data_IF_654418726494
#
_entry.id   IF_654418726494
#
_cell.length_a   1.000
_cell.length_b   1.000
_cell.length_c   1.000
_cell.angle_alpha   90.00
_cell.angle_beta   90.00
_cell.angle_gamma   90.00
#
_symmetry.space_group_name_H-M   'P 1'
#
loop_
_entity.id
_entity.type
_entity.pdbx_description
1 polymer ?
#
# COMPACT_ATOMS: atom_id res chain seq x y z
N UNK A 1 -15.03 21.90 -0.67
CA UNK A 1 -14.12 20.48 -0.60
C UNK A 1 -12.88 21.02 -0.86
N UNK A 2 -11.61 21.10 -0.14
CA UNK A 2 -10.46 21.06 -0.64
C UNK A 2 -9.90 19.83 -1.21
N UNK A 3 -9.83 19.89 -2.63
CA UNK A 3 -9.55 18.41 -3.03
C UNK A 3 -7.94 18.48 -2.84
N UNK A 4 -6.71 19.46 -2.85
CA UNK A 4 -5.59 19.71 -2.74
C UNK A 4 -5.12 19.02 -1.47
N UNK A 5 -5.89 19.81 -0.46
CA UNK A 5 -5.47 19.31 1.00
C UNK A 5 -5.83 17.60 1.25
N UNK A 6 -6.94 17.19 0.36
CA UNK A 6 -7.13 15.26 0.54
C UNK A 6 -5.89 15.07 -0.03
N UNK A 7 -4.97 15.50 -1.31
CA UNK A 7 -4.65 14.71 -2.32
C UNK A 7 -3.47 14.62 -1.37
N UNK A 8 -2.99 16.01 -0.60
CA UNK A 8 -1.76 16.10 0.24
C UNK A 8 -1.65 15.05 1.15
N UNK A 9 -2.63 14.57 1.88
CA UNK A 9 -2.59 13.36 3.16
C UNK A 9 -2.66 12.41 2.72
N UNK A 10 -3.24 12.37 1.53
CA UNK A 10 -3.20 10.89 1.00
C UNK A 10 -1.74 10.38 0.30
N UNK A 11 -0.83 11.78 -0.03
CA UNK A 11 0.38 11.50 -0.49
C UNK A 11 0.80 11.19 0.76
N UNK A 12 1.03 11.41 1.76
CA UNK A 12 2.00 11.66 3.19
C UNK A 12 1.62 9.80 3.59
N UNK A 13 0.20 9.42 3.33
CA UNK A 13 -0.21 8.40 3.81
C UNK A 13 0.03 7.33 2.63
N UNK A 14 0.76 7.75 1.74
CA UNK A 14 1.36 6.87 0.66
C UNK A 14 2.57 6.69 1.07
N UNK A 15 3.58 7.58 1.51
CA UNK A 15 4.65 7.67 1.99
C UNK A 15 5.08 7.01 3.04
N UNK A 16 3.88 6.78 4.39
CA UNK A 16 4.17 6.13 5.35
C UNK A 16 3.97 4.83 4.55
N UNK A 17 3.40 3.85 4.00
CA UNK A 17 3.08 2.72 3.29
C UNK A 17 4.06 2.41 2.66
N UNK A 18 4.75 2.56 1.93
CA UNK A 18 6.25 2.97 0.84
C UNK A 18 7.07 2.39 2.23
N UNK A 19 7.05 3.47 3.19
CA UNK A 19 8.35 2.84 4.53
C UNK A 19 7.81 1.69 4.95
N UNK A 20 6.91 1.42 5.34
CA UNK A 20 6.44 0.04 5.98
C UNK A 20 6.54 -0.92 5.11
N UNK A 21 6.41 -0.51 3.56
CA UNK A 21 6.93 -2.13 2.81
C UNK A 21 8.47 -2.54 2.88
N UNK A 22 9.16 -1.52 3.28
CA UNK A 22 10.72 -1.91 3.74
C UNK A 22 10.53 -2.58 5.01
N UNK A 23 9.61 -2.67 6.00
CA UNK A 23 10.18 -3.56 7.01
C UNK A 23 10.09 -5.11 6.51
N UNK A 24 9.42 -5.97 5.98
CA UNK A 24 9.47 -7.40 5.46
C UNK A 24 10.68 -7.46 4.83
N UNK A 25 11.46 -6.21 3.89
CA UNK A 25 12.77 -6.38 2.91
C UNK A 25 14.01 -7.34 3.56
N UNK A 26 14.33 -6.94 4.81
CA UNK A 26 15.12 -7.71 5.87
C UNK A 26 15.08 -9.22 5.67
N UNK A 27 13.60 -9.20 5.56
CA UNK A 27 12.88 -11.21 6.40
C UNK A 27 13.19 -11.74 4.74
N UNK A 28 13.03 -11.01 3.78
CA UNK A 28 13.53 -11.39 2.14
C UNK A 28 14.95 -11.89 2.10
N UNK A 29 15.38 -10.84 2.66
CA UNK A 29 17.07 -11.27 2.32
C UNK A 29 17.40 -12.31 3.45
N UNK A 30 17.16 -12.35 4.57
CA UNK A 30 17.19 -13.49 5.44
C UNK A 30 16.78 -14.81 5.01
N UNK A 31 15.65 -15.22 4.50
CA UNK A 31 14.95 -16.33 3.65
C UNK A 31 15.60 -16.67 2.46
N UNK A 32 16.00 -15.90 1.44
CA UNK A 32 16.18 -15.73 0.45
C UNK A 32 15.78 -16.20 -0.56
N UNK A 33 14.32 -15.71 -0.46
CA UNK A 33 12.48 -16.22 -0.69
C UNK A 33 12.72 -15.59 -2.52
N UNK A 34 13.14 -14.46 -2.84
CA UNK A 34 13.43 -13.67 -3.36
C UNK A 34 12.29 -12.48 -3.83
N UNK A 35 11.68 -12.60 -3.12
CA UNK A 35 10.67 -11.34 -2.81
C UNK A 35 11.28 -9.89 -2.64
N UNK A 36 12.40 -9.79 -2.43
CA UNK A 36 12.88 -8.44 -2.04
C UNK A 36 13.07 -7.38 -3.41
N UNK A 37 12.85 -8.38 -4.72
CA UNK A 37 12.79 -6.41 -5.55
C UNK A 37 10.76 -6.28 -5.42
N UNK A 38 10.30 -7.14 -5.57
CA UNK A 38 9.27 -7.05 -5.61
C UNK A 38 8.90 -5.81 -4.49
N UNK A 39 9.29 -5.97 -3.10
CA UNK A 39 8.93 -4.73 -1.80
C UNK A 39 9.75 -3.75 -2.17
N UNK A 40 10.80 -3.85 -2.80
CA UNK A 40 11.63 -2.88 -3.14
C UNK A 40 10.85 -1.46 -3.89
N UNK A 41 11.02 -2.53 -5.12
CA UNK A 41 9.84 -1.84 -6.02
C UNK A 41 8.72 -1.56 -5.66
N UNK A 42 7.93 -2.09 -4.92
CA UNK A 42 6.00 -1.59 -4.64
C UNK A 42 6.85 -0.29 -3.17
N UNK A 43 7.28 -0.09 -2.68
CA UNK A 43 8.38 0.76 -1.58
C UNK A 43 8.54 1.73 -2.45
N UNK A 44 9.03 1.99 -3.56
CA UNK A 44 9.26 2.75 -4.24
C UNK A 44 8.58 3.50 -5.48
N UNK A 45 7.68 2.66 -5.57
CA UNK A 45 6.17 3.48 -6.19
C UNK A 45 5.28 4.11 -5.11
N UNK A 46 5.13 3.42 -4.30
CA UNK A 46 4.13 4.04 -3.11
C UNK A 46 4.80 5.36 -2.64
N UNK A 47 6.16 5.44 -2.68
CA UNK A 47 6.89 6.56 -2.33
C UNK A 47 7.20 7.87 -3.19
N UNK A 48 6.95 7.11 -4.77
CA UNK A 48 7.47 8.22 -5.45
C UNK A 48 6.31 9.10 -5.88
N UNK A 49 5.02 8.12 -5.62
CA UNK A 49 3.39 8.62 -5.89
C UNK A 49 3.03 9.31 -4.81
N UNK A 50 3.52 9.35 -3.10
CA UNK A 50 2.84 9.76 -2.28
C UNK A 50 3.60 10.67 -2.11
N UNK A 51 5.25 11.06 -2.89
CA UNK A 51 6.30 11.80 -2.72
C UNK A 51 5.26 13.49 -3.99
N UNK A 52 4.86 12.65 -4.94
CA UNK A 52 4.03 13.65 -6.16
C UNK A 52 3.06 13.97 -5.66
N UNK A 53 2.15 13.49 -4.90
CA UNK A 53 1.24 14.16 -4.25
C UNK A 53 1.46 14.95 -3.27
N UNK A 54 1.99 14.44 -2.14
CA UNK A 54 2.51 15.21 -0.56
C UNK A 54 3.17 16.57 -1.28
N UNK A 55 3.94 16.77 -2.16
CA UNK A 55 4.76 18.12 -2.68
C UNK A 55 3.78 19.05 -3.92
N UNK A 56 3.35 18.16 -4.83
CA UNK A 56 2.42 18.85 -5.48
C UNK A 56 0.87 19.47 -5.22
N UNK A 57 0.54 18.93 -4.22
CA UNK A 57 -1.16 19.62 -3.34
C UNK A 57 -0.57 20.37 -2.58
N UNK A 58 0.08 21.70 -2.54
CA UNK A 58 0.18 22.52 -0.78
C UNK A 58 -1.24 23.12 -0.93
N UNK A 59 -1.86 23.26 0.62
CA UNK A 59 -2.50 24.23 0.70
C UNK A 59 -2.33 24.46 2.13
N UNK A 60 -3.13 25.92 2.31
CA UNK A 60 -2.94 26.38 3.92
C UNK A 60 -4.42 26.03 4.62
N UNK A 61 -5.13 26.08 4.17
CA UNK A 61 -6.58 25.45 5.07
C UNK A 61 -6.19 24.13 5.97
N UNK A 62 -7.41 24.64 7.21
CA UNK A 62 -7.53 23.50 8.22
C UNK A 62 -8.01 22.48 7.61
N UNK A 63 -8.50 21.06 8.09
CA UNK A 63 -9.11 20.06 7.45
C UNK A 63 -10.37 20.21 8.48
N UNK A 64 -11.28 20.29 6.77
CA UNK A 64 -12.96 19.97 7.32
C UNK A 64 -12.89 18.65 7.55
N UNK A 65 -14.54 18.61 8.40
CA UNK A 65 -14.77 17.12 8.30
C UNK A 65 -15.30 16.45 6.95
N UNK A 66 -15.30 16.93 6.12
CA UNK A 66 -15.72 16.56 5.02
C UNK A 66 -14.59 15.83 4.07
N UNK A 67 -13.19 16.68 4.10
CA UNK A 67 -11.99 16.34 3.64
C UNK A 67 -11.76 15.02 4.57
N UNK A 68 -12.13 15.00 5.70
CA UNK A 68 -11.22 14.55 6.21
C UNK A 68 -12.39 12.75 6.12
N UNK A 69 -13.42 13.20 5.90
CA UNK A 69 -14.63 11.67 5.50
C UNK A 69 -13.64 10.86 4.07
N UNK A 70 -13.30 12.28 2.91
CA UNK A 70 -12.63 11.98 1.61
C UNK A 70 -11.17 10.79 2.03
N UNK A 71 -10.74 11.67 2.62
CA UNK A 71 -9.22 10.95 3.24
C UNK A 71 -8.87 9.61 3.60
N UNK A 72 -10.51 9.08 4.62
CA UNK A 72 -10.06 8.35 4.94
C UNK A 72 -11.09 6.83 4.48
N UNK A 73 -11.76 7.45 3.63
CA UNK A 73 -12.40 6.91 2.12
C UNK A 73 -11.32 6.25 1.14
N UNK A 74 -10.55 7.13 0.79
CA UNK A 74 -9.78 7.11 -0.35
C UNK A 74 -8.52 6.31 -0.03
N UNK A 75 -7.98 6.50 1.31
CA UNK A 75 -6.83 5.76 1.58
C UNK A 75 -7.36 4.53 2.03
N UNK A 76 -8.40 4.01 2.43
CA UNK A 76 -8.85 2.58 1.97
C UNK A 76 -8.07 1.59 0.57
N UNK A 77 -8.69 2.90 -0.27
CA UNK A 77 -8.44 2.06 -1.82
C UNK A 77 -6.85 2.73 -2.19
N UNK A 78 -6.60 3.38 -2.12
CA UNK A 78 -4.74 3.55 -1.47
C UNK A 78 -4.31 2.48 -1.18
N UNK A 79 -4.13 1.91 -0.01
CA UNK A 79 -3.81 1.04 0.58
C UNK A 79 -3.91 -0.36 0.16
N UNK A 80 -5.32 -0.62 -0.26
CA UNK A 80 -5.64 -1.61 -1.20
C UNK A 80 -5.33 -2.30 -2.42
N UNK A 81 -4.53 -0.94 -3.64
CA UNK A 81 -3.92 -0.84 -4.44
C UNK A 81 -2.68 -0.70 -4.69
N UNK A 82 -1.88 -0.23 -3.28
CA UNK A 82 -0.23 -0.35 -3.46
C UNK A 82 -0.13 -1.38 -2.54
N UNK A 83 -0.55 -1.75 -1.63
CA UNK A 83 -0.39 -2.75 -1.02
C UNK A 83 -0.31 -4.22 -1.59
N UNK A 84 -1.03 -4.02 -2.48
CA UNK A 84 -1.44 -5.26 -3.78
C UNK A 84 0.20 -5.38 -4.68
N UNK A 85 1.35 -4.18 -4.61
CA UNK A 85 2.04 -4.27 -5.56
C UNK A 85 3.04 -5.41 -5.02
N UNK A 86 3.58 -5.91 -3.91
CA UNK A 86 4.12 -6.86 -3.42
C UNK A 86 3.76 -8.24 -3.56
N UNK A 87 2.31 -8.70 -3.57
CA UNK A 87 2.27 -9.81 -4.66
C UNK A 87 1.83 -9.76 -5.77
N UNK A 88 1.86 -8.83 -6.67
CA UNK A 88 1.96 -8.88 -8.14
C UNK A 88 3.29 -9.11 -8.59
N UNK A 89 3.98 -8.38 -8.15
CA UNK A 89 5.73 -8.08 -8.71
C UNK A 89 6.45 -9.50 -8.34
N UNK A 90 6.07 -10.07 -6.81
CA UNK A 90 6.51 -11.56 -6.79
C UNK A 90 5.88 -12.49 -7.45
N UNK A 91 4.89 -12.17 -7.68
CA UNK A 91 4.01 -13.48 -8.43
C UNK A 91 3.34 -14.05 -7.36
N UNK A 92 3.23 -14.31 -6.40
CA UNK A 92 2.54 -14.78 -5.18
C UNK A 92 0.93 -14.66 -5.46
N UNK A 93 0.50 -13.41 -5.98
CA UNK A 93 -1.10 -13.59 -6.52
C UNK A 93 -0.91 -13.02 -7.74
N UNK A 94 -0.84 -13.85 -8.90
CA UNK A 94 -0.79 -12.89 -10.26
C UNK A 94 -1.88 -11.99 -10.37
N UNK A 95 -3.53 -12.24 -10.28
CA UNK A 95 -4.63 -11.92 -10.75
C UNK A 95 -5.00 -10.58 -9.87
N UNK A 96 -4.91 -9.34 -10.56
CA UNK A 96 -4.98 -7.90 -10.07
C UNK A 96 -5.95 -7.82 -8.67
N UNK A 97 -7.60 -8.40 -8.96
CA UNK A 97 -8.71 -8.49 -8.40
C UNK A 97 -7.93 -9.42 -6.93
N UNK A 98 -8.03 -9.96 -7.07
CA UNK A 98 -7.48 -11.46 -6.19
C UNK A 98 -5.98 -10.58 -5.03
N UNK A 99 -4.86 -9.80 -5.90
CA UNK A 99 -4.58 -9.33 -4.68
C UNK A 99 -4.90 -8.17 -4.06
N UNK A 100 -5.67 -7.19 -4.56
CA UNK A 100 -6.70 -6.43 -3.76
C UNK A 100 -7.41 -6.84 -2.91
N UNK A 101 -8.16 -7.84 -3.06
CA UNK A 101 -8.59 -8.65 -2.29
C UNK A 101 -8.16 -8.94 -0.96
N UNK A 102 -7.18 -9.56 -1.17
CA UNK A 102 -6.06 -10.30 -0.35
C UNK A 102 -5.58 -8.93 0.79
N UNK A 103 -5.33 -7.84 0.52
CA UNK A 103 -4.76 -6.74 0.54
C UNK A 103 -5.44 -5.80 1.66
N UNK A 104 -6.97 -5.75 0.80
CA UNK A 104 -7.98 -5.21 1.44
C UNK A 104 -8.50 -5.77 2.82
N UNK A 105 -8.76 -7.25 2.56
CA UNK A 105 -8.94 -7.94 3.46
C UNK A 105 -8.00 -8.30 5.09
N UNK A 106 -6.79 -7.75 4.76
CA UNK A 106 -5.92 -7.89 5.75
C UNK A 106 -5.63 -6.35 6.15
N UNK A 107 -5.98 -5.45 5.44
CA UNK A 107 -5.83 -4.05 6.15
C UNK A 107 -7.40 -3.52 7.29
N UNK A 108 -8.12 -4.45 6.70
CA UNK A 108 -8.99 -4.19 6.86
C UNK A 108 -9.40 -5.15 8.56
N UNK A 109 -8.17 -6.11 8.94
CA UNK A 109 -8.37 -7.18 9.74
C UNK A 109 -9.73 -7.67 9.62
N UNK A 110 -10.26 -7.91 8.53
CA UNK A 110 -11.59 -8.93 7.76
C UNK A 110 -10.74 -10.34 8.28
N UNK A 111 -9.38 -10.73 7.91
CA UNK A 111 -9.17 -12.32 7.40
C UNK A 111 -9.86 -13.65 7.00
N UNK A 112 -10.38 -12.64 5.88
CA UNK A 112 -10.71 -13.70 5.12
C UNK A 112 -9.57 -13.80 3.89
N UNK A 113 -9.18 -14.82 3.17
CA UNK A 113 -8.16 -15.07 2.24
C UNK A 113 -8.52 -16.06 1.06
N UNK A 114 -7.95 -15.97 0.08
CA UNK A 114 -7.97 -16.39 -1.30
C UNK A 114 -7.06 -17.59 -1.54
N UNK A 115 -6.40 -17.47 -0.54
CA UNK A 115 -5.01 -18.22 -0.48
C UNK A 115 -5.39 -19.91 -0.02
N UNK A 116 -5.43 -20.69 -0.69
CA UNK A 116 -5.47 -22.20 -0.17
C UNK A 116 -4.39 -22.76 0.71
N UNK A 117 -3.30 -22.36 0.18
CA UNK A 117 -1.66 -23.01 0.87
C UNK A 117 -1.04 -21.46 0.92
N UNK A 118 -0.96 -20.91 1.79
CA UNK A 118 -0.05 -20.40 2.33
C UNK A 118 1.27 -19.64 2.53
N UNK A 119 1.45 -21.56 3.23
CA UNK A 119 2.86 -21.66 3.79
C UNK A 119 3.81 -22.15 2.09
N UNK A 120 3.33 -22.37 1.47
CA UNK A 120 3.97 -22.30 -0.28
C UNK A 120 4.46 -20.70 -1.09
N UNK A 121 4.12 -19.42 0.02
CA UNK A 121 4.62 -18.33 -0.43
C UNK A 121 5.65 -17.88 0.05
N UNK A 122 6.66 -17.09 -0.92
CA UNK A 122 7.90 -16.48 -0.02
C UNK A 122 7.02 -15.88 0.87
N UNK A 123 8.00 -16.23 2.37
CA UNK A 123 7.71 -16.01 3.83
C UNK A 123 7.52 -14.57 4.22
N UNK A 124 8.50 -13.47 3.49
CA UNK A 124 8.53 -12.11 3.68
C UNK A 124 7.26 -11.30 2.85
N UNK A 125 6.44 -12.14 1.96
CA UNK A 125 5.11 -11.90 1.40
C UNK A 125 3.71 -12.07 2.99
#
# INVERSE_FOLDING_TARGET
MNIRLTLRLLGALLIFLGATLLIPAPFSLWFGDGALGALLLSALLSAITGAGLFFGFRSGNDLSLREGFAVVTLAWVFFSLFGALPFLFSGSIPHPVDAVFETMSGFTTTGATILTDIESLPQSI
#
